data_IF_768552207169
#
_entry.id   IF_768552207169
#
_cell.length_a   1.000
_cell.length_b   1.000
_cell.length_c   1.000
_cell.angle_alpha   90.00
_cell.angle_beta   90.00
_cell.angle_gamma   90.00
#
_symmetry.space_group_name_H-M   'P 1'
#
loop_
_entity.id
_entity.type
_entity.pdbx_description
1 polymer ?
#
# COMPACT_ATOMS: atom_id res chain seq x y z
N UNK A 1 -23.48 31.30 -31.65
CA UNK A 1 -23.07 31.33 -30.14
C UNK A 1 -22.97 29.76 -29.32
N UNK A 2 -21.81 29.91 -28.76
CA UNK A 2 -21.30 28.62 -28.08
C UNK A 2 -22.70 27.57 -27.43
N UNK A 3 -22.41 26.77 -27.43
CA UNK A 3 -22.62 25.41 -26.31
C UNK A 3 -22.16 24.20 -26.60
N UNK A 4 -20.52 24.34 -26.17
CA UNK A 4 -19.47 23.42 -26.20
C UNK A 4 -19.67 22.74 -25.13
N UNK A 5 -20.32 21.57 -25.39
CA UNK A 5 -20.64 20.42 -24.31
C UNK A 5 -18.86 19.97 -24.17
N UNK A 6 -19.03 20.53 -22.89
CA UNK A 6 -17.47 20.47 -21.92
C UNK A 6 -17.85 19.04 -21.29
N UNK A 7 -17.09 17.89 -22.09
CA UNK A 7 -17.34 16.39 -21.55
C UNK A 7 -16.21 16.51 -20.45
N UNK A 8 -16.85 17.24 -19.20
CA UNK A 8 -16.23 16.65 -18.19
C UNK A 8 -16.62 15.03 -18.05
N UNK A 9 -16.45 13.67 -19.05
CA UNK A 9 -16.72 12.36 -18.57
C UNK A 9 -15.54 12.33 -17.57
N UNK A 10 -16.25 11.80 -16.51
CA UNK A 10 -15.53 11.16 -14.79
C UNK A 10 -15.09 9.76 -15.61
N UNK A 11 -14.51 8.96 -16.30
CA UNK A 11 -14.17 8.07 -16.92
C UNK A 11 -13.18 7.92 -16.12
N UNK A 12 -13.02 7.20 -14.78
CA UNK A 12 -12.39 6.61 -14.02
C UNK A 12 -10.56 5.97 -14.76
N UNK A 13 -9.67 6.98 -14.90
CA UNK A 13 -8.68 6.77 -15.42
C UNK A 13 -7.61 5.49 -14.68
N UNK A 14 -8.10 4.71 -14.35
CA UNK A 14 -7.05 3.35 -13.61
C UNK A 14 -6.93 3.83 -12.42
N UNK A 15 -5.97 3.13 -11.74
CA UNK A 15 -5.04 3.91 -10.78
C UNK A 15 -3.93 5.03 -10.97
N UNK A 16 -3.56 6.28 -10.22
CA UNK A 16 -2.72 7.02 -10.15
C UNK A 16 -2.85 8.03 -11.38
N UNK A 17 -1.72 8.99 -11.58
CA UNK A 17 -1.84 10.28 -12.43
C UNK A 17 -1.05 9.87 -13.44
N UNK A 18 -0.98 10.65 -14.44
CA UNK A 18 -0.25 10.04 -15.79
C UNK A 18 1.13 11.48 -15.41
N UNK A 19 1.09 12.07 -14.89
CA UNK A 19 2.57 12.61 -14.37
C UNK A 19 3.01 13.41 -13.25
N UNK A 20 3.61 13.47 -12.70
CA UNK A 20 3.86 14.23 -11.29
C UNK A 20 3.42 15.39 -11.04
N UNK A 21 3.32 16.21 -12.56
CA UNK A 21 2.38 17.54 -12.68
C UNK A 21 1.36 17.61 -12.06
N UNK A 22 0.40 16.60 -12.64
CA UNK A 22 -1.16 16.30 -12.24
C UNK A 22 -1.39 15.64 -11.12
N UNK A 23 -0.19 14.36 -10.51
CA UNK A 23 -0.08 14.29 -9.09
C UNK A 23 -0.29 15.54 -7.89
N UNK A 24 0.49 16.39 -8.31
CA UNK A 24 0.44 17.63 -7.35
C UNK A 24 -0.81 18.82 -7.78
N UNK A 25 -0.95 18.93 -8.88
CA UNK A 25 -1.69 19.94 -9.09
C UNK A 25 -3.60 19.12 -9.03
N UNK A 26 -4.14 17.80 -9.47
CA UNK A 26 -5.13 17.54 -9.37
C UNK A 26 -5.27 16.27 -8.34
N UNK A 27 -4.61 15.54 -7.86
CA UNK A 27 -3.97 14.69 -6.44
C UNK A 27 -5.20 15.15 -5.42
N UNK A 28 -6.28 14.32 -4.68
CA UNK A 28 -6.56 15.15 -3.19
C UNK A 28 -5.91 15.03 -2.47
N UNK A 29 -6.14 15.61 -1.63
CA UNK A 29 -5.04 15.42 -0.02
C UNK A 29 -5.29 13.79 0.30
N UNK A 30 -4.41 13.85 0.75
CA UNK A 30 -4.40 12.08 1.57
C UNK A 30 -5.14 12.51 3.18
N UNK A 31 -6.26 11.65 3.45
CA UNK A 31 -6.73 11.28 4.62
C UNK A 31 -6.59 10.59 5.83
N UNK A 32 -5.80 9.62 5.58
CA UNK A 32 -5.25 8.72 6.13
C UNK A 32 -3.43 8.34 5.87
N UNK A 33 -2.74 7.86 6.65
CA UNK A 33 -1.16 7.81 6.82
C UNK A 33 -1.12 6.08 7.54
N UNK A 34 -0.39 5.56 6.55
CA UNK A 34 0.23 3.98 7.11
C UNK A 34 1.26 4.15 7.54
N UNK A 35 1.80 3.66 8.70
CA UNK A 35 2.98 3.44 9.49
C UNK A 35 3.23 1.85 9.68
N UNK A 36 4.74 1.44 9.52
CA UNK A 36 4.48 0.41 10.12
C UNK A 36 5.69 0.42 11.45
N UNK A 37 5.30 -0.37 12.53
CA UNK A 37 5.85 -0.41 13.75
C UNK A 37 6.36 -0.90 13.88
N UNK A 38 7.79 -1.31 14.40
CA UNK A 38 8.64 -2.44 14.71
C UNK A 38 8.79 -2.05 16.45
N UNK A 39 8.27 -3.39 16.62
CA UNK A 39 8.56 -3.99 18.49
C UNK A 39 10.19 -4.00 18.65
N UNK A 40 10.39 -3.38 19.41
CA UNK A 40 11.73 -3.35 20.09
C UNK A 40 11.84 -4.45 21.31
N UNK A 41 10.41 -4.96 21.79
CA UNK A 41 10.65 -6.41 22.31
C UNK A 41 10.42 -7.37 21.58
N UNK A 42 10.71 -8.60 21.14
CA UNK A 42 11.25 -9.14 20.76
C UNK A 42 9.95 -10.55 20.77
N UNK A 43 9.13 -10.32 21.62
CA UNK A 43 8.20 -11.03 22.26
C UNK A 43 6.73 -10.46 21.26
N UNK A 44 6.32 -9.47 20.99
CA UNK A 44 5.66 -8.13 20.45
C UNK A 44 5.63 -8.38 19.03
N UNK A 45 4.58 -8.43 18.62
CA UNK A 45 4.26 -8.51 16.83
C UNK A 45 4.53 -7.44 16.25
N UNK A 46 4.95 -6.95 15.13
CA UNK A 46 5.24 -5.94 14.34
C UNK A 46 3.57 -5.51 14.01
N UNK A 47 3.18 -3.82 13.86
CA UNK A 47 2.00 -3.72 13.28
C UNK A 47 2.13 -2.61 12.18
N UNK A 48 1.31 -2.54 11.24
CA UNK A 48 0.91 -1.50 10.37
C UNK A 48 -0.33 -0.34 11.33
N UNK A 49 0.18 0.26 11.77
CA UNK A 49 -0.82 1.28 12.49
C UNK A 49 -1.07 2.42 11.19
N UNK A 50 -2.70 2.71 11.26
CA UNK A 50 -3.62 3.56 10.33
C UNK A 50 -3.84 5.04 11.30
N UNK A 51 -2.96 5.82 10.80
CA UNK A 51 -3.93 7.46 11.04
C UNK A 51 -4.68 8.22 10.56
N UNK A 52 -5.95 8.75 11.14
CA UNK A 52 -6.65 9.70 10.48
C UNK A 52 -5.73 10.56 10.19
N UNK A 53 -5.48 11.28 9.27
CA UNK A 53 -4.58 12.88 9.11
C UNK A 53 -5.84 14.13 8.64
N UNK A 54 -7.33 13.51 8.15
CA UNK A 54 -8.15 14.64 7.90
C UNK A 54 -8.28 15.54 9.23
N UNK A 55 -7.94 16.90 8.98
CA UNK A 55 -8.37 17.86 9.99
C UNK A 55 -9.72 18.02 10.05
N UNK A 56 -10.85 17.48 9.49
CA UNK A 56 -12.42 17.84 9.95
C UNK A 56 -12.76 16.01 10.38
N UNK A 57 -11.60 15.41 9.97
CA UNK A 57 -12.24 14.17 11.25
C UNK A 57 -12.31 14.08 12.63
N UNK A 58 -13.42 13.83 13.08
CA UNK A 58 -13.69 13.60 15.01
C UNK A 58 -11.86 12.72 15.55
N UNK A 59 -11.69 11.85 14.65
CA UNK A 59 -10.61 11.20 15.03
C UNK A 59 -8.75 11.83 14.78
N UNK A 60 -9.24 13.36 13.79
CA UNK A 60 -7.82 13.78 13.32
C UNK A 60 -6.59 13.70 14.27
N UNK A 61 -5.48 12.50 13.73
CA UNK A 61 -4.09 12.40 14.60
C UNK A 61 -4.34 11.52 15.68
N UNK A 62 -5.39 10.42 15.69
CA UNK A 62 -5.40 9.60 16.14
C UNK A 62 -5.21 7.94 15.27
N UNK A 63 -4.63 7.20 16.00
CA UNK A 63 -4.94 5.86 15.66
C UNK A 63 -5.69 5.03 14.88
N UNK A 64 -6.84 4.73 13.65
CA UNK A 64 -7.79 4.38 13.64
C UNK A 64 -8.32 2.49 13.47
N UNK A 65 -6.73 2.19 13.21
CA UNK A 65 -6.75 0.91 12.58
C UNK A 65 -5.59 0.39 12.90
N UNK A 66 -5.11 -0.87 13.77
CA UNK A 66 -3.86 -1.55 13.62
C UNK A 66 -3.84 -3.34 13.26
N UNK A 67 -2.95 -3.76 11.96
CA UNK A 67 -2.48 -4.97 11.77
C UNK A 67 -1.49 -5.34 12.24
N UNK A 68 -1.87 -6.44 13.26
CA UNK A 68 -0.58 -6.97 13.84
C UNK A 68 0.08 -8.10 12.82
N UNK A 69 1.55 -8.16 13.00
CA UNK A 69 1.75 -9.57 11.81
C UNK A 69 1.53 -10.93 12.58
N UNK A 70 1.63 -12.22 11.93
CA UNK A 70 1.55 -12.64 12.55
C UNK A 70 2.42 -13.67 14.07
N UNK A 71 3.64 -13.33 13.67
CA UNK A 71 5.01 -14.01 14.19
C UNK A 71 5.56 -12.39 14.73
N UNK A 72 6.25 -12.48 16.37
CA UNK A 72 7.27 -11.22 16.74
C UNK A 72 8.46 -11.71 16.05
N UNK A 73 9.17 -11.23 15.64
CA UNK A 73 10.50 -10.68 14.90
C UNK A 73 10.35 -10.84 13.47
N UNK A 74 9.20 -10.22 13.19
CA UNK A 74 8.77 -10.60 11.48
C UNK A 74 9.78 -9.24 10.64
N UNK A 75 9.47 -8.10 11.45
CA UNK A 75 10.36 -6.84 11.19
C UNK A 75 9.88 -6.15 9.67
N UNK A 76 8.35 -5.84 9.78
CA UNK A 76 7.88 -4.88 8.92
C UNK A 76 8.84 -3.48 8.66
N UNK A 77 9.33 -4.17 7.21
CA UNK A 77 10.25 -2.79 7.50
C UNK A 77 10.03 -1.71 5.78
N UNK A 78 9.86 -1.99 4.70
CA UNK A 78 9.32 -1.19 4.03
C UNK A 78 7.82 -2.23 3.07
N UNK A 79 6.89 -0.64 2.42
CA UNK A 79 6.13 -1.70 2.14
C UNK A 79 5.27 -0.61 0.92
N UNK A 80 4.62 -1.19 0.34
CA UNK A 80 4.05 -0.41 -1.16
C UNK A 80 2.53 -1.10 -1.67
N UNK A 81 2.42 -0.13 -2.42
CA UNK A 81 0.83 -0.42 -3.18
C UNK A 81 0.82 -1.73 -4.15
N UNK A 82 0.18 -2.41 -4.04
CA UNK A 82 -0.36 -3.52 -5.48
C UNK A 82 -0.47 -2.77 -6.46
N UNK A 83 -1.08 -1.44 -7.09
CA UNK A 83 -0.57 -0.80 -8.21
C UNK A 83 -0.30 0.70 -8.07
N UNK A 84 0.32 1.40 -8.78
CA UNK A 84 0.63 2.50 -8.90
C UNK A 84 0.19 3.55 -9.90
N UNK A 85 0.70 4.64 -10.44
CA UNK A 85 0.74 5.14 -10.71
C UNK A 85 1.41 4.74 -12.64
N UNK A 86 2.19 3.85 -12.67
CA UNK A 86 2.48 3.19 -13.49
C UNK A 86 1.46 2.07 -14.29
N UNK A 87 0.64 2.17 -13.68
CA UNK A 87 -0.45 1.70 -14.36
C UNK A 87 -1.96 2.55 -14.58
N UNK A 88 -1.32 4.05 -14.85
CA UNK A 88 -2.70 4.78 -15.05
C UNK A 88 -3.14 4.38 -16.48
N UNK A 89 -4.30 4.70 -16.65
CA UNK A 89 -5.26 4.12 -17.86
C UNK A 89 -5.61 2.86 -17.69
N UNK A 90 -5.19 1.66 -16.85
CA UNK A 90 -5.96 0.78 -16.90
C UNK A 90 -6.55 0.55 -16.02
N UNK A 91 -7.99 0.50 -16.19
CA UNK A 91 -9.59 0.18 -15.10
C UNK A 91 -9.59 -0.70 -14.29
N UNK A 92 -8.70 -1.92 -15.16
CA UNK A 92 -9.03 -3.31 -14.36
C UNK A 92 -8.13 -3.63 -13.16
N UNK A 93 -7.20 -2.48 -12.55
CA UNK A 93 -6.34 -2.14 -11.47
C UNK A 93 -7.10 -0.99 -10.48
N UNK A 94 -6.52 -1.75 -9.06
CA UNK A 94 -6.74 -0.77 -8.04
C UNK A 94 -6.10 -0.84 -7.36
N UNK A 95 -5.70 0.92 -7.04
CA UNK A 95 -5.07 0.60 -5.30
C UNK A 95 -5.85 0.47 -4.23
N UNK A 96 -5.30 -1.07 -3.57
CA UNK A 96 -6.35 -1.39 -2.66
C UNK A 96 -5.72 -2.39 -1.27
N UNK A 97 -4.23 -2.76 -1.89
CA UNK A 97 -3.59 -3.78 -0.89
C UNK A 97 -2.51 -3.04 -0.83
N UNK A 98 -1.68 -2.92 0.30
CA UNK A 98 -0.96 -2.67 0.65
C UNK A 98 0.10 -4.09 1.14
N UNK A 99 1.14 -4.09 0.34
CA UNK A 99 2.15 -5.34 0.15
C UNK A 99 3.54 -4.85 1.37
N UNK A 100 3.76 -5.72 2.53
CA UNK A 100 4.76 -5.22 3.17
C UNK A 100 5.70 -6.72 3.03
N UNK A 101 6.89 -6.16 3.30
CA UNK A 101 7.86 -7.02 3.32
C UNK A 101 8.44 -7.32 4.34
N UNK A 102 8.85 -8.43 4.99
CA UNK A 102 9.86 -8.70 6.29
C UNK A 102 11.09 -9.20 6.10
N UNK A 103 11.82 -8.09 6.95
CA UNK A 103 13.28 -8.25 6.58
C UNK A 103 13.47 -9.50 7.34
N UNK A 104 13.53 -9.99 8.83
CA UNK A 104 14.22 -10.98 9.13
C UNK A 104 13.36 -12.38 8.93
N UNK A 105 11.99 -12.25 8.67
CA UNK A 105 11.28 -13.67 8.67
C UNK A 105 11.32 -13.85 7.18
N UNK A 106 11.52 -12.94 6.00
CA UNK A 106 11.20 -13.17 4.20
C UNK A 106 10.01 -13.76 3.90
N UNK A 107 9.01 -13.20 4.58
CA UNK A 107 7.85 -13.21 4.21
C UNK A 107 7.23 -12.00 3.54
N UNK A 108 6.33 -12.39 2.78
CA UNK A 108 5.50 -11.09 2.05
C UNK A 108 3.72 -11.07 2.68
N UNK A 109 3.55 -10.05 3.62
CA UNK A 109 1.54 -9.60 4.29
C UNK A 109 1.77 -8.83 3.13
N UNK A 110 0.04 -9.11 2.72
CA UNK A 110 -0.90 -8.69 1.70
C UNK A 110 -1.80 -7.97 2.49
N UNK A 111 -2.11 -6.19 2.67
CA UNK A 111 -3.00 -6.40 3.61
C UNK A 111 -4.22 -5.33 2.46
N UNK A 112 -5.56 -5.85 2.86
CA UNK A 112 -6.57 -5.63 2.26
C UNK A 112 -7.08 -3.97 2.89
N UNK A 113 -7.31 -3.13 2.66
CA UNK A 113 -7.52 -1.45 2.76
C UNK A 113 -8.67 -0.84 2.14
N UNK A 114 -9.33 -1.89 1.67
CA UNK A 114 -10.90 -1.56 1.29
C UNK A 114 -11.76 -0.66 2.62
N UNK A 115 -11.28 -1.28 3.47
CA UNK A 115 -12.16 -0.45 4.69
C UNK A 115 -10.88 0.07 5.64
N UNK A 116 -10.49 0.98 5.53
CA UNK A 116 -9.48 1.65 6.00
C UNK A 116 -9.16 1.47 7.78
N UNK A 117 -11.00 1.53 8.38
CA UNK A 117 -11.24 1.32 9.97
C UNK A 117 -11.03 -0.30 10.03
N UNK A 118 -11.50 -0.88 9.22
CA UNK A 118 -11.28 -2.88 9.67
C UNK A 118 -10.19 -3.29 8.29
N UNK A 119 -8.88 -2.72 8.31
CA UNK A 119 -8.06 -3.34 7.40
C UNK A 119 -7.64 -5.01 8.27
N UNK A 120 -7.43 -5.66 6.97
CA UNK A 120 -7.17 -6.92 7.28
C UNK A 120 -5.78 -7.64 6.74
N UNK A 121 -5.00 -8.73 7.15
CA UNK A 121 -4.31 -9.74 6.32
C UNK A 121 -5.36 -10.17 5.36
N UNK A 122 -5.06 -9.67 3.90
CA UNK A 122 -5.69 -10.93 2.79
C UNK A 122 -4.70 -12.19 2.91
N UNK A 123 -4.22 -12.18 2.60
CA UNK A 123 -2.74 -12.85 2.24
C UNK A 123 -1.70 -13.07 2.92
N UNK A 124 -0.92 -14.18 3.07
CA UNK A 124 0.88 -14.00 3.50
C UNK A 124 1.55 -15.05 2.81
N UNK A 125 2.43 -14.35 1.99
CA UNK A 125 3.74 -15.35 0.75
C UNK A 125 4.34 -15.77 1.87
N UNK A 126 4.30 -17.09 2.25
CA UNK A 126 5.99 -17.42 3.43
C UNK A 126 7.02 -18.07 3.04
N UNK A 127 7.94 -17.58 3.49
CA UNK A 127 9.68 -17.61 3.25
C UNK A 127 9.66 -18.73 1.96
N UNK A 128 8.96 -20.18 2.35
CA UNK A 128 9.50 -21.55 1.64
C UNK A 128 8.34 -21.07 0.35
N UNK A 129 7.41 -20.42 -0.18
CA UNK A 129 7.04 -19.98 -1.07
C UNK A 129 8.10 -18.98 -2.21
N UNK A 130 8.96 -18.04 -1.61
CA UNK A 130 9.63 -16.92 -1.94
C UNK A 130 10.85 -17.89 -2.26
N UNK A 131 11.62 -18.61 -1.25
CA UNK A 131 12.81 -19.47 -1.65
C UNK A 131 12.47 -20.32 -3.02
N UNK A 132 11.16 -20.79 -3.40
CA UNK A 132 11.58 -21.44 -4.60
C UNK A 132 11.45 -20.70 -5.79
N UNK A 133 11.64 -19.39 -5.71
CA UNK A 133 11.97 -18.79 -6.79
C UNK A 133 13.65 -17.96 -6.75
N UNK A 134 14.26 -18.30 -5.72
CA UNK A 134 15.47 -17.72 -4.82
C UNK A 134 15.22 -16.30 -4.16
N UNK A 135 14.53 -16.03 -3.89
CA UNK A 135 13.58 -14.72 -3.54
C UNK A 135 13.61 -15.10 -1.62
N UNK A 136 14.70 -13.92 -0.93
CA UNK A 136 14.23 -13.73 0.68
C UNK A 136 14.55 -12.21 0.54
N UNK A 137 14.29 -11.63 2.10
CA UNK A 137 14.29 -10.65 2.68
C UNK A 137 13.75 -9.50 2.21
N UNK A 138 12.66 -9.59 1.36
CA UNK A 138 12.01 -8.50 0.54
C UNK A 138 11.13 -7.54 1.24
N UNK A 139 12.76 -6.60 0.67
CA UNK A 139 12.95 -5.39 1.53
C UNK A 139 12.31 -4.05 0.53
N UNK A 140 12.50 -3.33 -0.67
CA UNK A 140 11.74 -2.66 -1.04
C UNK A 140 10.98 -3.33 -2.33
N UNK A 141 9.55 -2.67 -2.02
CA UNK A 141 8.44 -2.82 -3.09
C UNK A 141 8.09 -1.99 -3.88
N UNK A 142 8.24 -2.51 -5.21
CA UNK A 142 7.88 -1.53 -6.59
C UNK A 142 6.93 -1.65 -7.21
N UNK A 143 6.24 -0.88 -7.97
CA UNK A 143 5.15 -1.55 -9.08
C UNK A 143 6.27 -0.69 -10.75
N UNK A 144 6.44 -2.23 -10.90
CA UNK A 144 7.17 -2.26 -12.16
C UNK A 144 6.33 -1.60 -13.78
N UNK A 145 6.98 -0.89 -14.69
CA UNK A 145 6.09 -1.20 -15.72
C UNK A 145 5.02 -2.54 -16.37
N UNK A 146 4.35 -2.57 -16.83
CA UNK A 146 2.53 -3.27 -17.07
C UNK A 146 2.79 -4.24 -15.57
N UNK A 147 2.39 -3.06 -14.18
CA UNK A 147 1.43 -3.63 -13.19
C UNK A 147 2.32 -5.11 -12.39
N UNK A 148 3.54 -5.06 -12.40
CA UNK A 148 3.65 -6.05 -12.10
C UNK A 148 4.74 -5.49 -10.31
N UNK A 149 5.32 -6.08 -9.28
CA UNK A 149 5.58 -6.50 -7.83
C UNK A 149 6.92 -6.61 -8.29
N UNK A 150 7.87 -6.30 -7.85
CA UNK A 150 9.18 -7.24 -7.71
C UNK A 150 9.46 -6.57 -5.98
N UNK A 151 9.80 -7.23 -5.23
CA UNK A 151 10.53 -6.98 -3.21
C UNK A 151 11.99 -7.71 -4.04
N UNK A 152 13.30 -6.96 -4.23
CA UNK A 152 14.28 -7.68 -3.61
C UNK A 152 15.36 -6.84 -2.41
N UNK A 153 16.06 -7.15 -1.73
CA UNK A 153 17.20 -6.97 -1.46
C UNK A 153 18.08 -7.63 -2.58
N UNK A 154 18.87 -7.36 -2.65
CA UNK A 154 20.42 -7.72 -3.35
C UNK A 154 21.31 -8.12 -3.03
#
# INVERSE_FOLDING_TARGET
>A
MSSEHRCCDSTSFGPGYKSSLDAMQNGPHEEYLYIVMISCDETKPDYLATIDINPHSSRYQQVVSRVYAQQPQDEFHHFGWNTCSSCHGDQEKKRRFLIIGTLKSSCLYIIDTADVQKQKIHKIIHTDELKKWDLSAPHTIHCLGMCRFFSFDS
#
